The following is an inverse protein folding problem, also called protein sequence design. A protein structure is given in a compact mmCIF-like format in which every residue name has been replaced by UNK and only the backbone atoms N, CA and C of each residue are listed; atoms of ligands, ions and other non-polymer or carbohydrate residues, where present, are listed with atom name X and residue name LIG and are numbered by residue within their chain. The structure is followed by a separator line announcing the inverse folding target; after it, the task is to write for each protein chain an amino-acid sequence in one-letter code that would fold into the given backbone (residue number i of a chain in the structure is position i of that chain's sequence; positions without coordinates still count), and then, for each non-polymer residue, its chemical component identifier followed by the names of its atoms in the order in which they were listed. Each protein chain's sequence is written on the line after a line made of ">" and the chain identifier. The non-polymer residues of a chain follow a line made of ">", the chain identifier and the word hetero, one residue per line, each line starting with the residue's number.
data_IF_283927791797
#
_entry.id   IF_283927791797
#
_cell.length_a   1.000
_cell.length_b   1.000
_cell.length_c   1.000
_cell.angle_alpha   90.00
_cell.angle_beta   90.00
_cell.angle_gamma   90.00
#
_symmetry.space_group_name_H-M   'P 1'
#
loop_
_entity.id
_entity.type
_entity.pdbx_description
1 polymer ?
#
# COMPACT_ATOMS: atom_id res chain seq x y z
N UNK A 1 -8.19 19.30 -43.93
CA UNK A 1 -8.46 18.89 -41.64
C UNK A 1 -9.01 20.65 -41.57
N UNK A 2 -10.68 20.83 -41.21
CA UNK A 2 -10.93 21.81 -41.23
C UNK A 2 -10.70 22.52 -39.96
N UNK A 3 -9.89 23.44 -39.76
CA UNK A 3 -9.92 24.63 -38.27
C UNK A 3 -10.84 24.63 -37.59
N UNK A 4 -10.55 24.05 -36.40
CA UNK A 4 -11.48 24.13 -34.91
C UNK A 4 -12.12 25.70 -34.76
N UNK A 5 -12.86 25.94 -34.80
CA UNK A 5 -13.51 27.07 -34.53
C UNK A 5 -14.09 27.31 -33.34
N UNK A 6 -14.37 26.56 -32.40
CA UNK A 6 -15.31 26.38 -31.03
C UNK A 6 -13.90 27.33 -30.22
N UNK A 7 -14.88 28.24 -29.85
CA UNK A 7 -14.44 29.24 -28.95
C UNK A 7 -14.13 28.71 -27.83
N UNK A 8 -14.47 28.03 -26.61
CA UNK A 8 -13.76 27.27 -25.49
C UNK A 8 -12.57 26.22 -26.03
N UNK A 9 -12.53 25.83 -26.96
CA UNK A 9 -11.73 25.12 -27.57
C UNK A 9 -9.91 26.04 -27.75
N UNK A 10 -10.09 27.30 -28.66
CA UNK A 10 -9.65 28.17 -28.67
C UNK A 10 -8.20 28.42 -27.96
N UNK A 11 -10.12 29.25 -26.55
CA UNK A 11 -8.88 29.31 -25.36
C UNK A 11 -7.92 28.51 -24.66
N UNK A 12 -8.85 26.90 -24.47
CA UNK A 12 -7.94 26.33 -24.13
C UNK A 12 -6.54 25.63 -25.15
N UNK A 13 -6.53 25.68 -25.87
CA UNK A 13 -5.06 25.93 -26.78
C UNK A 13 -3.99 27.08 -26.63
N UNK A 14 -4.70 28.50 -26.46
CA UNK A 14 -3.60 29.53 -26.32
C UNK A 14 -3.19 29.69 -24.42
N UNK A 15 -4.55 28.78 -23.79
CA UNK A 15 -3.93 29.26 -22.70
C UNK A 15 -2.49 28.04 -22.17
N UNK A 16 -2.81 27.05 -22.96
CA UNK A 16 -1.88 25.87 -22.89
C UNK A 16 -0.07 26.13 -23.44
N UNK A 17 -0.37 27.05 -24.71
CA UNK A 17 0.18 27.77 -25.40
C UNK A 17 1.54 28.80 -24.55
N UNK A 18 0.53 29.59 -24.18
CA UNK A 18 1.07 30.69 -22.62
C UNK A 18 1.58 30.16 -21.49
N UNK A 19 1.24 29.28 -20.93
CA UNK A 19 2.20 27.93 -19.89
C UNK A 19 3.06 27.84 -20.51
N UNK A 20 3.28 26.97 -21.76
CA UNK A 20 4.39 26.66 -22.23
C UNK A 20 5.51 27.50 -22.49
N UNK A 21 5.07 28.85 -22.96
CA UNK A 21 6.01 30.00 -22.82
C UNK A 21 6.77 30.71 -21.07
N UNK A 22 5.23 30.79 -21.18
CA UNK A 22 5.95 31.05 -19.49
C UNK A 22 6.68 30.07 -18.66
N UNK A 23 6.90 29.05 -18.55
CA UNK A 23 7.91 28.11 -18.44
C UNK A 23 9.55 28.34 -19.39
N UNK A 24 9.30 29.07 -20.31
CA UNK A 24 10.09 28.76 -21.19
C UNK A 24 10.67 27.67 -21.77
N UNK A 25 9.48 26.94 -22.11
CA UNK A 25 9.57 26.05 -23.13
C UNK A 25 9.30 26.36 -24.32
N UNK A 26 10.63 25.51 -25.53
CA UNK A 26 10.24 25.62 -26.98
C UNK A 26 9.07 24.48 -27.19
N UNK A 27 8.40 24.54 -28.36
CA UNK A 27 7.98 23.61 -29.32
C UNK A 27 8.48 21.86 -28.90
N UNK A 28 10.37 22.13 -29.64
CA UNK A 28 10.87 21.21 -29.11
C UNK A 28 10.98 20.38 -27.57
N UNK A 29 11.18 21.27 -26.70
CA UNK A 29 11.63 21.03 -25.13
C UNK A 29 9.41 19.94 -24.83
N UNK A 30 9.04 20.38 -25.30
CA UNK A 30 7.33 19.52 -24.82
C UNK A 30 7.44 18.51 -26.05
N UNK A 31 7.10 18.60 -27.40
CA UNK A 31 7.89 17.58 -27.98
C UNK A 31 8.32 15.99 -27.47
N UNK A 32 9.80 16.86 -27.14
CA UNK A 32 10.55 15.91 -26.66
C UNK A 32 10.17 14.76 -25.00
N UNK A 33 9.33 15.19 -24.39
CA UNK A 33 8.61 14.68 -23.61
C UNK A 33 7.60 14.36 -23.50
N UNK A 34 6.82 14.75 -24.60
CA UNK A 34 5.12 14.00 -24.96
C UNK A 34 5.49 12.43 -25.86
N UNK A 35 6.75 12.91 -26.18
CA UNK A 35 7.10 11.34 -27.21
C UNK A 35 6.08 11.52 -28.96
N UNK A 36 6.34 12.69 -29.51
CA UNK A 36 5.35 13.37 -30.15
C UNK A 36 6.58 14.74 -30.97
N UNK A 37 5.95 14.44 -32.52
CA UNK A 37 7.23 15.13 -33.38
C UNK A 37 6.84 16.83 -32.73
N UNK A 38 8.13 17.57 -33.05
CA UNK A 38 8.16 18.82 -32.88
C UNK A 38 6.58 19.77 -34.24
N UNK A 39 6.89 19.50 -35.06
CA UNK A 39 5.92 19.24 -35.98
C UNK A 39 3.88 19.27 -35.55
N UNK A 40 3.76 18.05 -34.73
CA UNK A 40 2.74 17.54 -33.91
C UNK A 40 2.14 18.54 -32.94
N UNK A 41 3.18 19.07 -32.27
CA UNK A 41 3.27 20.17 -31.40
C UNK A 41 2.64 21.73 -32.19
N UNK A 42 3.18 22.06 -33.36
CA UNK A 42 3.15 22.95 -34.20
C UNK A 42 1.71 22.99 -34.57
N UNK A 43 0.81 21.99 -34.61
CA UNK A 43 -0.21 21.26 -35.32
C UNK A 43 -1.65 21.40 -34.33
N UNK A 44 -0.86 21.26 -33.41
CA UNK A 44 -1.74 20.94 -32.15
C UNK A 44 -2.13 22.70 -31.47
N UNK A 45 -1.17 23.32 -31.82
CA UNK A 45 -1.26 24.82 -31.44
C UNK A 45 -1.45 25.62 -32.41
N UNK A 46 -1.59 25.42 -33.65
CA UNK A 46 -2.19 25.67 -34.57
C UNK A 46 -3.85 25.49 -34.63
N UNK A 47 -3.89 24.49 -33.92
CA UNK A 47 -5.43 23.88 -33.92
C UNK A 47 -5.92 23.39 -35.13
N UNK A 48 -4.97 22.80 -35.87
CA UNK A 48 -5.06 22.09 -37.25
C UNK A 48 -4.84 20.45 -36.72
N UNK A 49 -4.21 20.20 -35.84
CA UNK A 49 -5.36 18.86 -34.71
C UNK A 49 -5.67 18.80 -33.14
N UNK A 50 -6.51 18.24 -33.20
CA UNK A 50 -7.25 17.99 -32.12
C UNK A 50 -7.29 17.58 -30.62
N UNK A 51 -6.40 17.72 -29.59
CA UNK A 51 -6.13 17.28 -28.35
C UNK A 51 -7.06 16.43 -27.83
N UNK A 52 -7.03 14.73 -27.85
CA UNK A 52 -7.71 13.98 -27.29
C UNK A 52 -7.53 14.37 -25.44
N UNK A 53 -8.24 14.15 -24.74
CA UNK A 53 -8.27 14.10 -23.03
C UNK A 53 -6.69 13.52 -22.57
N UNK A 54 -5.96 12.75 -22.84
CA UNK A 54 -5.06 11.60 -22.65
C UNK A 54 -4.01 12.35 -22.81
N UNK A 55 -3.97 13.26 -24.00
CA UNK A 55 -2.55 14.54 -24.40
C UNK A 55 -2.64 15.47 -23.68
N UNK A 56 -4.14 16.26 -23.87
CA UNK A 56 -4.23 16.96 -22.66
C UNK A 56 -4.10 17.30 -21.07
N UNK A 57 -4.24 15.80 -20.64
CA UNK A 57 -3.48 15.64 -19.37
C UNK A 57 -1.89 15.49 -19.16
N UNK A 58 -1.23 14.54 -19.96
CA UNK A 58 -0.12 14.77 -19.94
C UNK A 58 0.29 16.23 -20.37
N UNK A 59 0.02 16.88 -21.24
CA UNK A 59 0.40 18.32 -21.42
C UNK A 59 0.35 19.43 -20.26
N UNK A 60 -0.74 19.47 -19.75
CA UNK A 60 -1.24 19.95 -18.24
C UNK A 60 0.08 19.34 -17.49
N UNK A 61 0.37 18.17 -17.06
CA UNK A 61 1.28 17.56 -15.37
C UNK A 61 2.50 18.06 -16.46
N UNK A 62 3.29 18.02 -17.47
CA UNK A 62 4.76 18.77 -18.07
C UNK A 62 4.71 19.84 -17.73
N UNK A 63 3.81 20.99 -17.77
CA UNK A 63 3.24 22.26 -17.74
C UNK A 63 3.15 22.65 -16.17
N UNK A 64 3.37 21.70 -15.28
CA UNK A 64 2.27 21.55 -13.84
C UNK A 64 1.24 22.31 -13.46
N UNK A 65 0.44 22.11 -14.31
CA UNK A 65 -0.67 22.46 -14.17
C UNK A 65 -1.93 21.05 -14.08
N UNK A 66 -3.17 21.84 -13.57
CA UNK A 66 -4.23 20.80 -13.20
C UNK A 66 -4.94 20.52 -14.71
N UNK A 67 -5.77 19.59 -15.16
CA UNK A 67 -6.63 19.62 -16.25
C UNK A 67 -7.61 20.54 -15.45
N UNK A 68 -8.24 20.81 -14.68
CA UNK A 68 -9.31 21.86 -14.42
C UNK A 68 -9.16 22.84 -14.41
N UNK A 69 -7.81 23.21 -14.27
CA UNK A 69 -7.20 25.20 -14.27
C UNK A 69 -7.39 24.98 -16.05
N UNK A 70 -7.28 24.16 -16.64
CA UNK A 70 -7.26 24.49 -18.33
C UNK A 70 -8.76 24.46 -18.62
N UNK A 71 -9.42 23.65 -18.12
CA UNK A 71 -11.16 23.51 -18.35
C UNK A 71 -11.39 24.81 -17.66
N UNK A 72 -11.54 24.76 -16.80
CA UNK A 72 -11.64 25.96 -16.12
C UNK A 72 -11.17 27.67 -17.24
N UNK A 73 -10.31 27.94 -17.45
CA UNK A 73 -9.88 29.18 -18.50
C UNK A 73 -10.82 28.99 -19.59
N UNK A 74 -10.73 27.94 -19.67
CA UNK A 74 -11.36 27.60 -21.52
C UNK A 74 -12.91 27.67 -21.11
N UNK A 75 -13.60 27.65 -19.87
CA UNK A 75 -15.27 28.13 -20.67
C UNK A 75 -15.94 26.57 -20.24
N UNK A 76 -14.88 25.56 -20.64
CA UNK A 76 -15.73 24.24 -20.07
C UNK A 76 -16.25 23.81 -18.34
N UNK A 77 -15.30 24.41 -17.99
CA UNK A 77 -15.85 24.49 -16.17
C UNK A 77 -16.50 25.98 -15.47
N UNK A 78 -17.22 26.15 -14.99
CA UNK A 78 -18.03 27.78 -14.60
C UNK A 78 -16.79 27.88 -13.75
N UNK A 79 -16.31 29.39 -13.47
CA UNK A 79 -15.53 30.06 -12.73
C UNK A 79 -16.14 30.19 -11.35
N UNK A 80 -15.59 30.25 -10.27
CA UNK A 80 -16.19 29.86 -8.66
C UNK A 80 -15.48 31.56 -8.12
N UNK A 81 -16.71 31.96 -7.19
CA UNK A 81 -16.94 33.24 -6.85
C UNK A 81 -15.77 33.52 -5.64
N UNK A 82 -15.55 34.49 -5.40
CA UNK A 82 -13.77 34.82 -4.63
C UNK A 82 -14.50 35.13 -3.13
N UNK A 83 -15.61 34.24 -3.05
CA UNK A 83 -15.72 34.27 -1.74
C UNK A 83 -14.79 32.94 -0.89
N UNK A 84 -15.23 31.97 -1.94
CA UNK A 84 -14.38 30.73 -1.59
C UNK A 84 -13.10 30.90 -1.59
N UNK A 85 -12.29 31.70 -1.61
CA UNK A 85 -10.74 31.74 -1.52
C UNK A 85 -10.66 32.29 -0.30
N UNK A 86 -10.87 32.58 0.77
CA UNK A 86 -10.35 32.91 2.06
C UNK A 86 -10.57 31.90 2.79
N UNK A 87 -10.64 30.60 2.55
CA UNK A 87 -11.12 29.50 3.14
C UNK A 87 -10.03 28.24 2.17
N UNK A 88 -9.45 28.93 1.10
CA UNK A 88 -9.04 27.73 0.52
C UNK A 88 -6.98 27.64 0.13
N UNK A 89 -6.87 28.55 1.57
CA UNK A 89 -5.57 27.97 2.39
C UNK A 89 -5.89 26.80 2.75
N UNK A 90 -6.87 26.13 3.23
CA UNK A 90 -7.19 25.27 3.90
C UNK A 90 -7.16 23.93 3.50
N UNK A 91 -7.87 24.00 1.62
CA UNK A 91 -8.61 23.14 1.11
C UNK A 91 -8.21 22.63 -0.49
N UNK A 92 -6.52 22.76 -0.48
CA UNK A 92 -6.44 21.89 -1.79
C UNK A 92 -6.77 20.46 -1.30
N UNK A 93 -7.40 19.81 -0.93
CA UNK A 93 -8.24 18.50 -0.21
C UNK A 93 -9.43 17.88 -1.73
N UNK A 94 -8.60 18.21 -2.93
CA UNK A 94 -9.34 16.81 -3.70
C UNK A 94 -8.81 15.91 -3.98
N UNK A 95 -9.01 14.93 -2.67
CA UNK A 95 -9.35 13.98 -3.03
C UNK A 95 -9.80 12.79 -1.60
N UNK A 96 -10.98 12.55 -1.20
CA UNK A 96 -11.40 11.55 -1.19
C UNK A 96 -10.82 10.36 -0.12
N UNK A 97 -10.14 10.82 0.55
CA UNK A 97 -9.74 9.55 1.62
C UNK A 97 -10.29 10.13 2.84
N UNK A 98 -11.24 9.10 3.50
CA UNK A 98 -11.93 9.41 4.96
C UNK A 98 -10.38 9.52 6.00
N UNK A 99 -10.79 10.65 7.08
CA UNK A 99 -9.57 10.96 8.03
C UNK A 99 -10.50 10.95 9.42
N UNK A 100 -9.97 10.63 10.78
CA UNK A 100 -10.23 10.32 12.12
C UNK A 100 -10.65 12.12 12.81
N UNK A 101 -11.59 12.05 13.46
CA UNK A 101 -11.71 13.41 13.70
C UNK A 101 -12.62 13.29 15.55
N UNK A 102 -12.42 12.09 16.01
CA UNK A 102 -13.02 11.35 17.31
C UNK A 102 -12.93 10.33 17.27
N UNK A 103 -13.27 9.67 18.96
CA UNK A 103 -13.73 8.48 18.78
C UNK A 103 -14.56 8.51 20.17
N UNK A 104 -15.87 7.77 19.99
CA UNK A 104 -16.87 7.64 21.10
C UNK A 104 -17.10 6.25 21.72
N UNK A 105 -16.74 6.05 22.92
CA UNK A 105 -17.51 4.78 23.54
C UNK A 105 -18.79 3.53 23.07
N UNK A 106 -18.41 2.67 23.34
CA UNK A 106 -19.89 2.07 23.39
C UNK A 106 -19.54 0.81 24.01
N UNK A 107 -20.77 -0.11 24.21
CA UNK A 107 -20.97 -1.26 25.19
C UNK A 107 -20.25 -2.03 25.14
N UNK A 108 -19.09 -2.53 23.83
CA UNK A 108 -18.10 -3.31 23.83
C UNK A 108 -17.20 -2.72 22.91
N UNK A 109 -16.54 -1.72 23.50
CA UNK A 109 -15.94 -0.99 22.71
C UNK A 109 -15.98 0.32 22.08
N UNK A 110 -14.98 0.85 21.31
CA UNK A 110 -15.25 2.09 20.85
C UNK A 110 -15.76 2.44 19.07
N UNK A 111 -16.04 3.49 19.00
CA UNK A 111 -16.10 3.59 17.09
C UNK A 111 -15.25 4.89 17.30
N UNK A 112 -14.22 4.70 15.83
CA UNK A 112 -13.61 5.46 15.61
C UNK A 112 -14.70 6.01 14.17
N UNK A 113 -14.39 7.74 14.69
CA UNK A 113 -15.24 8.41 13.98
C UNK A 113 -14.29 9.26 12.68
N UNK A 114 -14.29 8.85 11.11
CA UNK A 114 -14.08 8.81 10.07
C UNK A 114 -14.84 9.99 9.23
N UNK A 115 -14.53 11.31 8.91
CA UNK A 115 -15.06 11.96 8.21
C UNK A 115 -14.45 12.41 6.75
N UNK A 116 -15.56 11.90 6.24
CA UNK A 116 -15.61 12.14 4.43
C UNK A 116 -16.65 12.58 3.48
N UNK A 117 -16.48 13.78 3.06
CA UNK A 117 -17.30 14.42 1.88
C UNK A 117 -18.38 14.79 2.97
N UNK A 118 -17.91 15.38 4.00
CA UNK A 118 -18.31 15.87 5.05
C UNK A 118 -19.73 15.31 6.10
N UNK A 119 -19.10 14.09 5.72
CA UNK A 119 -20.34 13.01 6.86
C UNK A 119 -19.36 11.84 7.65
N UNK A 120 -19.58 11.76 8.67
CA UNK A 120 -19.04 11.00 9.73
C UNK A 120 -19.77 8.97 9.31
N UNK A 121 -18.05 8.49 9.40
CA UNK A 121 -18.96 6.97 9.33
C UNK A 121 -18.13 6.54 10.83
N UNK A 122 -19.12 6.03 11.61
CA UNK A 122 -18.47 5.06 12.73
C UNK A 122 -17.88 3.61 12.48
N UNK A 123 -16.65 3.84 12.78
CA UNK A 123 -15.86 2.48 12.42
C UNK A 123 -15.49 1.51 13.81
N UNK A 124 -16.35 0.82 14.40
CA UNK A 124 -16.35 -0.44 15.39
C UNK A 124 -15.01 -0.91 15.68
N UNK A 125 -14.82 -0.75 17.15
CA UNK A 125 -13.05 -1.34 17.14
C UNK A 125 -13.87 -2.54 18.61
N UNK A 126 -14.36 -3.56 18.26
CA UNK A 126 -14.58 -4.30 19.42
C UNK A 126 -14.18 -4.97 20.45
N UNK A 127 -14.49 -4.65 21.45
CA UNK A 127 -13.82 -5.16 22.79
C UNK A 127 -12.35 -4.51 23.21
N UNK A 128 -11.75 -2.91 22.41
CA UNK A 128 -10.84 -2.28 22.63
C UNK A 128 -11.64 -1.00 23.24
N UNK A 129 -10.48 -0.54 24.38
CA UNK A 129 -11.12 0.34 25.38
C UNK A 129 -10.73 1.95 24.61
N UNK A 130 -11.70 2.74 25.24
CA UNK A 130 -11.55 4.27 24.18
C UNK A 130 -10.66 4.78 24.41
N UNK A 131 -9.72 4.62 26.00
CA UNK A 131 -8.55 5.24 26.57
C UNK A 131 -7.27 4.64 25.81
N UNK A 132 -7.11 3.43 25.98
CA UNK A 132 -6.37 2.82 24.86
C UNK A 132 -6.04 3.54 24.14
N UNK A 133 -7.14 3.61 22.54
CA UNK A 133 -6.99 4.36 21.81
C UNK A 133 -6.70 5.92 21.45
N UNK A 134 -7.05 6.59 22.64
CA UNK A 134 -6.64 8.20 22.64
C UNK A 134 -4.89 8.13 23.36
N UNK A 135 -4.86 7.01 24.04
CA UNK A 135 -3.06 7.23 24.11
C UNK A 135 -2.32 6.89 22.72
N UNK A 136 -2.73 6.19 22.12
CA UNK A 136 -2.19 5.60 20.59
C UNK A 136 -2.00 6.15 19.62
N UNK A 137 -3.36 7.19 19.57
CA UNK A 137 -3.90 8.63 18.66
C UNK A 137 -2.90 9.33 19.26
N UNK A 138 -3.14 9.87 20.10
CA UNK A 138 -2.07 11.04 20.66
C UNK A 138 -0.15 10.70 20.50
N UNK A 139 0.45 9.20 20.50
CA UNK A 139 1.33 9.06 20.58
C UNK A 139 2.04 8.82 18.87
N UNK A 140 1.16 8.60 18.26
CA UNK A 140 1.23 8.11 16.84
C UNK A 140 1.40 9.11 16.15
N UNK A 141 0.20 10.36 16.41
CA UNK A 141 0.04 11.13 16.06
C UNK A 141 1.39 12.58 16.35
N UNK A 142 1.75 12.51 17.49
CA UNK A 142 3.56 13.41 17.90
C UNK A 142 4.52 12.88 16.95
N UNK A 143 4.69 11.09 17.09
CA UNK A 143 5.08 11.04 16.36
C UNK A 143 5.55 10.76 14.64
N UNK A 144 4.50 11.24 13.62
CA UNK A 144 4.09 11.70 12.76
C UNK A 144 3.94 13.31 12.16
N UNK A 145 4.00 14.31 13.25
CA UNK A 145 3.95 15.32 13.41
C UNK A 145 5.38 15.62 13.21
N UNK A 146 6.65 14.55 13.92
CA UNK A 146 7.76 15.20 14.28
C UNK A 146 8.55 14.90 12.69
N UNK A 147 7.71 14.06 11.80
CA UNK A 147 8.64 13.31 10.71
C UNK A 147 8.53 14.92 9.85
N UNK A 148 7.53 15.43 9.71
CA UNK A 148 7.76 17.14 9.35
C UNK A 148 9.04 17.72 9.32
N UNK A 149 9.65 17.99 10.67
CA UNK A 149 10.94 18.84 11.38
C UNK A 149 12.09 18.39 10.04
N UNK A 150 12.38 19.65 10.01
CA UNK A 150 13.90 19.63 9.10
C UNK A 150 14.95 18.79 9.48
N UNK A 151 14.98 18.47 10.70
CA UNK A 151 16.11 17.36 11.17
C UNK A 151 15.20 16.35 11.19
N UNK A 152 15.44 15.20 10.30
CA UNK A 152 14.41 14.05 9.92
C UNK A 152 15.57 13.23 10.84
N UNK A 153 15.39 12.84 12.25
CA UNK A 153 15.62 11.86 13.00
C UNK A 153 15.11 10.18 12.61
N UNK A 154 14.26 10.20 11.66
CA UNK A 154 13.56 9.11 11.59
C UNK A 154 13.35 8.64 10.31
N UNK A 155 13.38 7.47 9.61
CA UNK A 155 12.59 7.38 8.29
C UNK A 155 10.90 7.04 8.42
N UNK A 156 10.22 7.00 7.03
CA UNK A 156 8.86 7.20 7.47
C UNK A 156 8.53 5.52 7.73
N UNK A 157 9.14 4.78 7.21
CA UNK A 157 8.44 3.13 7.41
C UNK A 157 9.28 3.19 8.94
N UNK A 158 10.09 3.52 9.29
CA UNK A 158 10.31 3.17 10.96
C UNK A 158 9.43 3.63 11.62
N UNK A 159 8.82 4.91 11.43
CA UNK A 159 8.13 5.90 12.32
C UNK A 159 6.38 5.27 12.31
N UNK A 160 6.31 4.47 10.63
CA UNK A 160 5.06 3.26 10.72
C UNK A 160 5.05 1.74 11.42
N UNK A 161 5.89 1.14 11.44
CA UNK A 161 6.19 0.20 11.73
C UNK A 161 6.21 0.44 13.28
N UNK A 162 6.70 1.38 14.28
CA UNK A 162 6.94 2.04 15.42
C UNK A 162 5.37 2.01 15.74
N UNK A 163 4.43 2.71 14.94
CA UNK A 163 2.95 2.63 14.98
C UNK A 163 2.44 1.94 15.03
N UNK A 164 2.59 0.75 14.67
CA UNK A 164 2.18 -0.24 14.33
C UNK A 164 2.29 -1.23 15.50
N UNK A 165 3.53 -1.72 16.00
CA UNK A 165 4.06 -2.08 17.14
C UNK A 165 3.22 -1.54 17.89
N UNK A 166 3.31 -0.11 18.36
CA UNK A 166 2.30 0.39 19.70
C UNK A 166 1.12 0.03 19.86
N UNK A 167 0.46 0.09 18.28
CA UNK A 167 -0.72 0.36 18.25
C UNK A 167 -1.87 -1.36 18.14
N UNK A 168 -0.50 -2.20 18.21
CA UNK A 168 -1.34 -3.86 18.29
C UNK A 168 -1.26 -4.35 19.93
N UNK A 169 0.48 -3.72 20.60
CA UNK A 169 -0.14 -4.19 21.47
C UNK A 169 -0.44 -3.25 22.86
N UNK A 170 -1.14 -1.85 22.38
CA UNK A 170 -1.89 -1.17 23.42
C UNK A 170 -3.20 -2.17 22.76
N UNK A 171 -3.57 -2.01 21.55
CA UNK A 171 -5.17 -2.64 21.47
C UNK A 171 -5.15 -4.37 21.09
N UNK A 172 -4.56 -5.52 21.89
CA UNK A 172 -4.55 -6.10 21.22
C UNK A 172 -5.89 -7.20 20.77
N UNK A 173 -7.02 -6.92 21.48
CA UNK A 173 -8.63 -7.01 21.09
C UNK A 173 -9.06 -6.94 19.58
N UNK A 174 -8.38 -5.56 18.97
CA UNK A 174 -8.77 -5.01 18.40
C UNK A 174 -8.28 -5.90 16.80
N UNK A 175 -9.68 -5.41 15.42
CA UNK A 175 -8.05 -6.04 14.25
C UNK A 175 -7.45 -5.48 13.89
N UNK A 176 -6.04 -6.33 13.48
CA UNK A 176 -5.10 -5.34 13.21
C UNK A 176 -4.96 -5.10 12.18
N UNK A 177 -5.84 -5.34 11.45
CA UNK A 177 -5.90 -4.72 9.85
C UNK A 177 -6.56 -3.55 9.94
N UNK A 178 -7.53 -3.19 11.03
CA UNK A 178 -8.19 -2.14 11.24
C UNK A 178 -7.09 -1.15 12.07
N UNK A 179 -6.29 -1.56 12.92
CA UNK A 179 -5.35 -0.42 13.24
C UNK A 179 -4.76 0.29 12.32
N UNK A 180 -4.14 -1.10 11.12
CA UNK A 180 -3.12 -0.82 9.83
C UNK A 180 -4.05 0.45 9.16
N UNK A 181 -4.84 -0.13 8.82
CA UNK A 181 -5.84 1.05 7.32
C UNK A 181 -6.38 2.19 8.32
N UNK A 182 -7.07 2.08 9.15
CA UNK A 182 -8.12 2.74 9.76
C UNK A 182 -7.25 3.98 11.22
N UNK A 183 -6.55 3.49 12.08
CA UNK A 183 -5.42 3.87 12.63
C UNK A 183 -4.21 4.72 12.45
N UNK A 184 -3.27 3.54 12.08
CA UNK A 184 -1.96 4.13 11.80
C UNK A 184 -2.13 4.88 10.07
N UNK A 185 -2.33 4.33 9.10
CA UNK A 185 -2.66 4.64 7.99
C UNK A 185 -3.55 6.60 7.95
N UNK A 186 -4.58 6.63 8.44
CA UNK A 186 -5.28 7.89 8.46
C UNK A 186 -4.25 8.68 9.23
N UNK A 187 -3.59 8.51 10.81
CA UNK A 187 -3.26 9.31 11.59
C UNK A 187 -1.74 10.03 10.43
N UNK A 188 -1.71 9.28 9.74
CA UNK A 188 -0.33 9.37 9.19
C UNK A 188 -1.09 9.89 7.70
N UNK A 189 -2.06 10.15 7.09
CA UNK A 189 -2.18 11.15 5.86
C UNK A 189 -2.33 12.76 7.09
N UNK A 190 -3.05 12.46 8.19
CA UNK A 190 -3.60 13.85 8.88
C UNK A 190 -2.34 14.76 9.13
N UNK A 191 -1.06 13.63 9.71
CA UNK A 191 -0.52 14.37 10.41
C UNK A 191 0.66 14.97 9.63
N UNK A 192 1.69 14.23 8.54
CA UNK A 192 2.51 13.78 7.65
C UNK A 192 2.10 15.22 6.48
N UNK A 193 3.04 16.19 6.60
CA UNK A 193 2.50 17.18 5.75
C UNK A 193 4.18 17.52 4.17
N UNK A 194 5.04 16.98 5.08
CA UNK A 194 5.78 17.38 3.98
C UNK A 194 6.04 17.42 2.80
N UNK A 195 5.61 16.42 2.30
CA UNK A 195 5.25 16.04 0.66
C UNK A 195 4.13 15.21 0.94
N UNK A 196 3.24 14.86 -0.51
CA UNK A 196 2.31 13.99 -0.59
C UNK A 196 2.07 12.95 0.12
N UNK A 197 1.28 12.81 1.27
CA UNK A 197 1.13 11.67 2.03
C UNK A 197 1.12 9.95 1.12
N UNK A 198 -0.38 10.22 0.35
CA UNK A 198 -0.36 9.43 -0.04
C UNK A 198 0.37 8.82 -0.66
N UNK A 199 0.74 9.07 -1.59
CA UNK A 199 2.66 8.76 -1.71
C UNK A 199 3.32 8.35 -1.54
N UNK A 200 3.99 9.23 -0.09
CA UNK A 200 4.86 8.75 0.68
C UNK A 200 4.25 7.62 1.12
N UNK A 201 3.06 7.27 1.31
CA UNK A 201 2.47 5.80 2.06
C UNK A 201 2.74 4.89 1.05
N UNK A 202 2.21 4.91 0.14
CA UNK A 202 2.04 3.86 -0.80
C UNK A 202 4.26 3.02 -1.10
N UNK A 203 4.78 4.13 -0.69
CA UNK A 203 6.26 3.52 -0.69
C UNK A 203 6.42 2.82 0.99
N UNK A 204 6.18 3.70 1.58
CA UNK A 204 6.98 3.52 3.05
C UNK A 204 6.29 2.94 3.77
N UNK A 205 4.46 2.40 3.69
CA UNK A 205 3.69 1.60 4.17
C UNK A 205 3.56 0.54 3.57
N UNK A 206 4.36 0.14 2.88
CA UNK A 206 5.07 -1.01 2.36
C UNK A 206 5.75 -1.42 3.06
N UNK A 207 7.28 -1.24 3.15
CA UNK A 207 8.81 -1.09 3.76
C UNK A 207 8.27 -1.31 5.23
N UNK A 208 7.16 -0.51 5.58
CA UNK A 208 7.08 -0.50 7.35
C UNK A 208 6.33 -1.94 7.71
N UNK A 209 5.36 -2.55 6.99
CA UNK A 209 4.95 -3.79 6.97
C UNK A 209 6.02 -4.95 7.37
N UNK A 210 6.87 -5.02 6.37
CA UNK A 210 7.94 -5.92 6.43
C UNK A 210 9.24 -5.57 7.61
N UNK A 211 8.98 -4.24 8.34
CA UNK A 211 10.00 -3.70 9.38
C UNK A 211 9.17 -4.24 10.16
N UNK A 212 7.51 -4.32 10.97
CA UNK A 212 6.80 -4.33 11.74
C UNK A 212 7.02 -6.22 11.84
N UNK A 213 6.80 -6.90 10.91
CA UNK A 213 7.00 -8.38 10.63
C UNK A 213 8.16 -8.87 11.52
N UNK A 214 9.30 -8.28 10.90
CA UNK A 214 10.89 -8.28 11.78
C UNK A 214 10.65 -8.11 13.11
N UNK A 215 10.27 -6.78 13.72
CA UNK A 215 10.27 -6.46 15.00
C UNK A 215 9.35 -7.26 15.66
N UNK A 216 8.22 -7.75 15.35
CA UNK A 216 7.26 -8.83 16.29
C UNK A 216 7.67 -10.11 16.15
N UNK A 217 8.47 -11.01 15.08
CA UNK A 217 8.90 -11.82 14.78
C UNK A 217 9.80 -12.68 15.78
N UNK A 218 10.95 -11.61 15.21
CA UNK A 218 12.49 -11.99 15.23
C UNK A 218 12.43 -12.69 16.51
N UNK A 219 12.10 -11.93 17.67
CA UNK A 219 12.35 -13.17 19.14
C UNK A 219 11.81 -14.16 19.72
N UNK A 220 10.87 -14.23 18.85
CA UNK A 220 10.09 -15.53 19.18
C UNK A 220 10.65 -16.92 17.78
N UNK A 221 10.63 -16.17 16.92
CA UNK A 221 11.83 -17.07 15.60
C UNK A 221 13.13 -17.61 16.21
N UNK A 222 13.81 -16.85 16.77
CA UNK A 222 14.98 -17.07 17.65
C UNK A 222 14.86 -17.93 18.47
N UNK A 223 14.27 -18.17 19.25
CA UNK A 223 14.21 -19.54 20.03
C UNK A 223 14.09 -21.17 19.33
N UNK A 224 13.89 -20.92 18.20
CA UNK A 224 14.44 -22.23 17.26
C UNK A 224 14.78 -22.30 16.20
N UNK A 225 15.63 -21.22 16.70
CA UNK A 225 16.98 -21.11 15.85
C UNK A 225 16.79 -20.57 14.06
N UNK A 226 15.52 -19.09 14.26
CA UNK A 226 15.58 -19.05 12.94
C UNK A 226 15.68 -17.62 12.89
N UNK A 227 16.10 -16.65 12.05
CA UNK A 227 16.62 -15.15 12.06
C UNK A 227 15.67 -14.40 10.64
N UNK A 228 15.28 -13.16 10.78
CA UNK A 228 14.57 -12.74 9.69
C UNK A 228 15.34 -11.78 8.95
N UNK A 229 15.46 -11.31 7.86
CA UNK A 229 15.78 -10.77 7.17
C UNK A 229 15.37 -9.72 5.79
N UNK A 230 15.53 -8.07 5.95
CA UNK A 230 14.31 -7.92 4.88
C UNK A 230 15.26 -7.39 3.69
N UNK A 231 14.64 -7.58 2.40
CA UNK A 231 15.40 -7.27 1.06
C UNK A 231 16.00 -5.78 0.96
N UNK A 232 15.47 -4.90 1.65
CA UNK A 232 15.75 -3.46 0.90
C UNK A 232 16.80 -3.30 2.28
N UNK A 233 17.29 -4.04 3.34
CA UNK A 233 18.52 -4.12 4.01
C UNK A 233 19.20 -4.52 3.43
N UNK A 234 19.29 -5.27 2.05
CA UNK A 234 20.42 -6.04 1.73
C UNK A 234 21.19 -4.93 0.71
N UNK A 235 22.17 -5.00 0.72
CA UNK A 235 23.03 -3.57 -0.72
C UNK A 235 22.95 -4.82 -1.81
N UNK A 236 22.82 -5.68 -1.90
CA UNK A 236 22.85 -6.41 -3.39
C UNK A 236 21.32 -6.94 -3.28
N UNK A 237 21.07 -6.26 -4.70
CA UNK A 237 19.69 -6.52 -5.27
C UNK A 237 19.12 -8.49 -5.62
N UNK A 238 18.10 -8.64 -5.31
CA UNK A 238 17.93 -10.34 -5.62
C UNK A 238 18.99 -11.03 -4.36
N UNK A 239 19.62 -10.83 -3.46
CA UNK A 239 20.59 -11.29 -2.48
C UNK A 239 19.78 -12.57 -1.97
N UNK A 240 18.75 -12.92 -1.58
CA UNK A 240 17.95 -13.80 -0.83
C UNK A 240 18.03 -15.00 -2.27
N UNK A 241 17.20 -14.92 -3.06
CA UNK A 241 17.01 -15.40 -4.63
C UNK A 241 18.49 -15.84 -5.36
N UNK A 242 19.73 -15.53 -5.00
CA UNK A 242 21.12 -15.62 -5.45
C UNK A 242 21.25 -16.69 -4.32
N UNK A 243 21.41 -16.29 -2.74
CA UNK A 243 21.39 -17.38 -1.85
C UNK A 243 20.29 -18.55 -1.97
N UNK A 244 19.22 -18.61 -2.51
CA UNK A 244 18.40 -19.75 -2.88
C UNK A 244 19.38 -20.54 -4.19
N UNK A 245 19.94 -20.04 -4.98
CA UNK A 245 20.14 -20.63 -6.45
C UNK A 245 18.87 -20.38 -7.36
N UNK A 246 18.23 -19.26 -7.54
CA UNK A 246 17.22 -18.95 -8.27
C UNK A 246 17.09 -17.87 -8.86
N UNK A 247 18.45 -16.98 -8.49
CA UNK A 247 18.22 -15.41 -9.02
C UNK A 247 17.77 -15.68 -11.12
N UNK A 248 18.50 -16.53 -11.12
CA UNK A 248 18.48 -16.55 -13.21
C UNK A 248 17.15 -17.36 -13.14
N UNK A 249 16.28 -17.72 -12.01
CA UNK A 249 14.70 -18.50 -12.27
C UNK A 249 14.09 -17.34 -12.52
N UNK A 250 13.88 -15.96 -11.95
CA UNK A 250 13.27 -15.07 -11.71
C UNK A 250 13.25 -14.17 -11.89
N UNK A 251 12.39 -13.49 -13.27
CA UNK A 251 12.72 -12.58 -13.97
C UNK A 251 12.30 -11.07 -13.17
N UNK A 252 13.25 -10.09 -13.25
CA UNK A 252 12.76 -8.60 -12.47
C UNK A 252 13.86 -8.73 -11.44
N UNK A 253 13.79 -7.49 -10.85
CA UNK A 253 14.40 -7.00 -9.83
C UNK A 253 13.15 -7.75 -7.98
N UNK A 254 14.08 -8.02 -7.07
CA UNK A 254 13.56 -8.21 -5.61
C UNK A 254 12.59 -8.75 -5.74
N UNK A 255 11.46 -9.49 -5.76
CA UNK A 255 10.23 -10.43 -5.69
C UNK A 255 10.28 -10.62 -4.44
N UNK A 256 11.20 -11.11 -3.63
CA UNK A 256 10.84 -11.36 -2.22
C UNK A 256 11.05 -10.13 -1.14
N UNK A 257 10.22 -10.19 -0.42
CA UNK A 257 10.39 -9.12 0.82
C UNK A 257 11.07 -10.01 2.19
N UNK A 258 10.93 -10.97 2.40
CA UNK A 258 11.49 -11.10 3.61
C UNK A 258 12.24 -12.66 3.17
N UNK A 259 13.15 -12.80 3.77
CA UNK A 259 14.16 -14.40 4.27
C UNK A 259 14.16 -14.77 5.31
N UNK A 260 13.81 -16.12 5.52
CA UNK A 260 14.03 -16.29 7.09
C UNK A 260 15.23 -17.37 6.90
N UNK A 261 16.15 -17.92 7.14
CA UNK A 261 17.24 -18.83 7.42
C UNK A 261 17.23 -19.05 9.09
N UNK A 262 17.71 -20.58 8.89
CA UNK A 262 17.64 -21.38 9.77
C UNK A 262 19.40 -21.83 9.95
N UNK A 263 19.37 -21.81 11.77
CA UNK A 263 20.63 -21.91 12.11
C UNK A 263 20.76 -23.78 11.65
N UNK A 264 21.57 -24.16 10.77
CA UNK A 264 22.40 -25.06 10.40
C UNK A 264 23.81 -25.11 10.83
N UNK A 265 24.67 -26.43 11.05
CA UNK A 265 25.76 -26.56 11.23
C UNK A 265 26.81 -25.96 10.78
N UNK A 266 26.52 -25.71 9.08
CA UNK A 266 27.27 -24.85 8.61
C UNK A 266 26.94 -23.69 8.18
N UNK A 267 26.35 -22.98 9.33
CA UNK A 267 25.83 -21.28 9.79
C UNK A 267 24.39 -21.12 9.62
N UNK A 268 23.96 -19.78 8.87
CA UNK A 268 22.62 -19.39 8.08
C UNK A 268 21.99 -19.97 7.08
N UNK A 269 21.37 -20.75 6.86
CA UNK A 269 20.51 -20.88 5.50
C UNK A 269 19.42 -20.88 5.52
N UNK A 270 19.02 -20.01 4.17
CA UNK A 270 17.50 -19.97 3.98
C UNK A 270 16.93 -21.03 3.38
N UNK A 271 15.57 -21.18 3.96
CA UNK A 271 14.58 -21.95 3.87
C UNK A 271 13.29 -21.54 3.41
N UNK A 272 12.65 -20.54 3.63
CA UNK A 272 11.90 -19.57 3.47
C UNK A 272 11.59 -18.23 3.07
N UNK A 273 10.51 -17.96 2.26
CA UNK A 273 10.65 -16.37 1.58
C UNK A 273 8.81 -16.12 2.29
N UNK A 274 8.56 -14.60 2.73
CA UNK A 274 7.60 -14.08 2.76
C UNK A 274 7.50 -13.19 1.95
N UNK A 275 6.30 -13.50 1.10
CA UNK A 275 5.72 -12.15 0.42
C UNK A 275 4.95 -11.44 1.31
N UNK A 276 5.11 -10.12 1.91
CA UNK A 276 4.68 -9.36 3.24
C UNK A 276 3.65 -7.83 2.23
N UNK A 277 2.49 -8.36 2.24
CA UNK A 277 1.65 -7.48 1.72
C UNK A 277 0.64 -6.59 2.89
N UNK A 278 0.53 -5.31 2.71
CA UNK A 278 -0.41 -4.56 3.69
C UNK A 278 -1.71 -4.71 2.85
N UNK A 279 -2.02 -4.66 1.44
CA UNK A 279 -3.02 -5.06 0.77
C UNK A 279 -2.87 -6.11 -0.28
N UNK A 280 -3.73 -7.18 -0.56
CA UNK A 280 -3.47 -7.94 -1.81
C UNK A 280 -3.12 -7.11 -3.37
N UNK A 281 -4.40 -6.54 -3.37
CA UNK A 281 -4.86 -5.80 -4.94
C UNK A 281 -4.48 -6.53 -6.05
N UNK A 282 -4.22 -5.97 -7.14
CA UNK A 282 -3.89 -6.80 -8.43
C UNK A 282 -2.40 -7.28 -8.13
N UNK A 283 -1.69 -6.60 -7.15
CA UNK A 283 0.23 -6.61 -7.23
C UNK A 283 0.65 -8.27 -6.55
N UNK A 284 -0.81 -9.35 -5.61
CA UNK A 284 -0.23 -10.37 -5.56
C UNK A 284 0.09 -11.25 -6.29
N UNK A 285 -0.49 -10.80 -7.75
CA UNK A 285 0.03 -11.94 -9.12
C UNK A 285 1.05 -11.76 -9.21
N UNK A 286 1.87 -11.17 -9.18
CA UNK A 286 3.45 -10.38 -9.32
C UNK A 286 4.52 -11.41 -8.33
N UNK A 287 4.14 -11.71 -7.39
CA UNK A 287 4.79 -12.29 -6.57
C UNK A 287 4.67 -14.04 -6.72
N UNK A 288 3.56 -14.31 -7.81
CA UNK A 288 3.47 -15.82 -8.15
C UNK A 288 4.65 -16.75 -8.50
N UNK A 289 4.90 -16.06 -9.83
CA UNK A 289 5.73 -17.12 -10.21
C UNK A 289 7.19 -17.00 -9.20
N UNK A 290 7.40 -15.85 -8.40
CA UNK A 290 8.48 -16.53 -7.55
C UNK A 290 8.64 -17.34 -6.85
N UNK A 291 7.33 -17.40 -5.99
CA UNK A 291 6.48 -18.15 -5.21
C UNK A 291 6.50 -19.77 -5.58
N UNK A 292 6.23 -19.72 -6.55
CA UNK A 292 5.86 -21.14 -7.17
C UNK A 292 7.53 -21.49 -7.77
N UNK A 293 8.38 -20.75 -8.16
CA UNK A 293 9.70 -21.39 -8.24
C UNK A 293 10.65 -21.89 -6.69
N UNK A 294 10.43 -20.46 -5.78
CA UNK A 294 11.01 -21.22 -4.50
C UNK A 294 10.59 -22.59 -3.91
N UNK A 295 8.93 -22.51 -4.38
CA UNK A 295 8.40 -24.08 -3.61
C UNK A 295 9.02 -24.96 -4.59
N UNK A 296 9.14 -25.44 -6.17
CA UNK A 296 9.64 -26.27 -6.65
C UNK A 296 10.99 -26.51 -6.47
N UNK A 297 11.71 -25.53 -5.60
CA UNK A 297 13.12 -25.76 -5.65
C UNK A 297 13.21 -26.25 -4.00
N UNK A 298 11.94 -26.58 -3.25
CA UNK A 298 12.08 -27.41 -2.19
C UNK A 298 11.79 -25.95 -0.69
N UNK A 299 12.36 -24.78 -1.03
CA UNK A 299 11.80 -23.43 -0.20
C UNK A 299 10.90 -23.88 0.21
N UNK A 300 10.49 -22.82 1.28
CA UNK A 300 9.03 -22.05 1.82
C UNK A 300 8.42 -21.06 1.35
N UNK A 301 7.18 -20.95 0.80
CA UNK A 301 6.90 -19.69 0.24
C UNK A 301 5.26 -18.91 1.17
N UNK A 302 5.38 -17.92 2.06
CA UNK A 302 4.44 -17.70 2.49
C UNK A 302 4.00 -16.51 2.16
N UNK A 303 2.98 -16.12 2.24
CA UNK A 303 1.88 -15.14 2.05
C UNK A 303 1.88 -14.35 3.30
N UNK A 304 2.24 -13.37 4.12
CA UNK A 304 1.62 -12.60 4.87
C UNK A 304 0.75 -11.40 4.72
N UNK A 305 0.07 -11.04 5.21
CA UNK A 305 -1.01 -9.97 4.91
C UNK A 305 -1.87 -8.88 5.89
N UNK A 306 -2.36 -7.52 5.88
CA UNK A 306 -3.02 -7.68 6.42
C UNK A 306 -4.14 -7.60 5.72
N UNK A 307 -4.48 -8.13 4.46
CA UNK A 307 -5.77 -8.40 3.47
C UNK A 307 -6.68 -6.46 4.06
N UNK A 308 -5.68 -5.71 4.11
CA UNK A 308 -6.29 -3.96 3.96
C UNK A 308 -7.36 -3.78 2.93
N UNK A 309 -8.13 -3.86 2.84
CA UNK A 309 -9.07 -3.21 1.92
C UNK A 309 -10.88 -2.85 2.62
N UNK A 310 -11.13 -1.07 2.50
CA UNK A 310 -12.56 -0.35 2.27
C UNK A 310 -12.20 -0.16 1.50
N UNK A 311 -14.17 -0.23 1.11
CA UNK A 311 -14.52 0.62 0.10
C UNK A 311 -15.31 2.02 0.76
N UNK A 312 -14.83 3.33 0.45
CA UNK A 312 -15.32 4.16 1.10
C UNK A 312 -17.06 4.04 -0.17
N UNK A 313 -18.42 5.05 0.78
CA UNK A 313 -19.46 5.48 -0.42
C UNK A 313 -19.41 6.12 -1.50
N UNK A 314 -20.26 5.70 -2.72
CA UNK A 314 -21.41 5.28 -2.54
C UNK A 314 -21.17 3.75 -2.84
N UNK A 315 -19.53 2.95 -2.85
CA UNK A 315 -19.28 1.26 -3.03
C UNK A 315 -19.39 0.80 -1.86
N UNK A 316 -18.86 1.52 -0.69
CA UNK A 316 -19.37 0.77 0.56
C UNK A 316 -19.40 1.53 2.05
N UNK A 317 -19.25 1.04 2.74
CA UNK A 317 -19.57 1.67 4.21
C UNK A 317 -18.20 1.97 4.90
N UNK A 318 -16.89 2.02 4.22
CA UNK A 318 -15.67 2.14 5.02
C UNK A 318 -14.94 0.91 5.86
N UNK A 319 -16.07 -0.11 5.82
CA UNK A 319 -15.65 -1.33 6.31
C UNK A 319 -14.60 -2.00 6.02
N UNK A 320 -13.12 -2.40 6.73
CA UNK A 320 -12.16 -3.48 6.23
C UNK A 320 -12.62 -4.84 6.20
N UNK A 321 -13.41 -5.18 4.49
CA UNK A 321 -13.55 -6.57 4.79
C UNK A 321 -12.39 -7.53 3.81
N UNK A 322 -11.33 -6.72 3.45
CA UNK A 322 -10.36 -7.26 3.00
C UNK A 322 -10.55 -8.07 1.42
N UNK A 323 -9.58 -8.74 0.60
CA UNK A 323 -10.25 -8.87 -0.76
C UNK A 323 -10.06 -10.07 -1.22
N UNK A 324 -9.86 -11.12 -0.07
CA UNK A 324 -10.00 -12.87 -0.03
C UNK A 324 -11.28 -13.58 -0.04
N UNK A 325 -12.43 -12.48 0.00
CA UNK A 325 -13.80 -13.38 -0.13
C UNK A 325 -14.01 -14.59 1.07
N UNK A 326 -14.69 -14.97 0.67
CA UNK A 326 -14.87 -16.82 0.69
C UNK A 326 -14.75 -17.83 0.80
N UNK A 327 -14.18 -19.09 0.88
CA UNK A 327 -14.40 -20.20 0.35
C UNK A 327 -15.53 -20.88 -0.47
N UNK A 328 -16.85 -20.26 -0.06
CA UNK A 328 -18.28 -20.22 -1.16
C UNK A 328 -18.25 -19.46 -2.04
N UNK A 329 -17.29 -17.79 -2.00
CA UNK A 329 -17.81 -17.29 -2.91
C UNK A 329 -15.88 -16.45 -2.95
N UNK A 330 -14.71 -17.50 -3.32
CA UNK A 330 -13.87 -17.17 -3.66
C UNK A 330 -13.44 -15.63 -4.38
N UNK A 331 -12.54 -14.70 -4.21
CA UNK A 331 -11.79 -13.73 -5.20
C UNK A 331 -11.10 -14.62 -5.89
N UNK A 332 -10.42 -14.29 -6.74
CA UNK A 332 -9.42 -14.63 -7.62
C UNK A 332 -7.74 -14.88 -6.68
N UNK A 333 -7.94 -13.88 -5.78
CA UNK A 333 -6.49 -13.94 -4.88
C UNK A 333 -6.62 -15.36 -3.64
N UNK A 334 -7.88 -15.56 -3.67
CA UNK A 334 -7.93 -16.80 -2.57
C UNK A 334 -7.94 -18.02 -3.75
N UNK A 335 -8.27 -17.71 -4.70
CA UNK A 335 -7.72 -18.83 -5.63
C UNK A 335 -6.69 -19.48 -6.06
N UNK A 336 -5.41 -18.10 -5.96
CA UNK A 336 -3.80 -18.36 -6.36
C UNK A 336 -3.46 -19.31 -4.92
N UNK A 337 -4.17 -19.47 -3.68
CA UNK A 337 -3.65 -19.90 -2.81
C UNK A 337 -4.38 -21.28 -2.62
N UNK A 338 -5.61 -21.39 -2.30
CA UNK A 338 -6.44 -22.62 -2.08
C UNK A 338 -6.82 -23.48 -3.63
N UNK A 339 -6.79 -22.93 -5.08
CA UNK A 339 -7.01 -23.27 -6.04
C UNK A 339 -5.53 -23.97 -6.39
N UNK A 340 -4.41 -23.05 -6.65
CA UNK A 340 -3.52 -23.06 -7.24
C UNK A 340 -2.47 -23.52 -6.52
N UNK A 341 -2.63 -23.32 -5.51
CA UNK A 341 -1.62 -23.54 -4.82
C UNK A 341 -0.34 -23.00 -5.02
N UNK A 342 -0.03 -21.74 -5.48
CA UNK A 342 0.75 -20.42 -5.77
C UNK A 342 1.49 -20.11 -4.48
N UNK A 343 1.29 -20.76 -3.29
CA UNK A 343 2.44 -20.17 -1.59
C UNK A 343 1.97 -21.51 -0.95
N UNK A 344 2.60 -21.78 0.18
CA UNK A 344 2.47 -22.68 1.09
C UNK A 344 1.29 -22.60 2.00
N UNK A 345 1.62 -21.42 2.31
CA UNK A 345 0.24 -20.67 3.35
C UNK A 345 -0.24 -19.13 3.46
N UNK A 346 -1.04 -18.76 3.64
CA UNK A 346 -1.20 -17.41 3.27
C UNK A 346 -1.71 -16.80 5.06
N UNK A 347 -1.37 -15.88 5.56
CA UNK A 347 -1.14 -15.48 7.09
C UNK A 347 -2.32 -14.15 7.13
N UNK A 348 -3.04 -14.19 7.31
CA UNK A 348 -4.24 -12.86 6.76
C UNK A 348 -4.11 -12.33 8.58
N UNK A 349 -4.03 -11.18 8.87
CA UNK A 349 -3.98 -10.54 10.12
C UNK A 349 -5.33 -9.05 9.82
N UNK A 350 -6.31 -9.43 8.73
CA UNK A 350 -7.50 -9.04 9.34
C UNK A 350 -8.45 -10.10 9.57
N UNK A 351 -9.08 -9.69 11.38
CA UNK A 351 -10.02 -10.77 11.72
C UNK A 351 -11.23 -10.66 10.55
N UNK A 352 -11.64 -9.76 10.04
CA UNK A 352 -12.95 -10.81 8.66
C UNK A 352 -12.56 -11.02 7.37
N UNK A 353 -11.23 -11.86 7.48
CA UNK A 353 -10.94 -12.77 6.26
C UNK A 353 -11.04 -13.81 6.95
N UNK A 354 -12.09 -14.35 6.28
CA UNK A 354 -12.47 -16.10 6.29
C UNK A 354 -11.83 -17.39 6.67
N UNK A 355 -11.25 -17.64 7.56
CA UNK A 355 -10.15 -18.77 6.88
C UNK A 355 -10.35 -20.12 6.27
N UNK A 356 -9.43 -20.75 5.37
CA UNK A 356 -9.65 -21.77 4.82
C UNK A 356 -10.74 -22.97 5.41
N UNK A 357 -11.11 -23.44 4.93
CA UNK A 357 -11.85 -25.04 5.74
C UNK A 357 -10.95 -26.00 5.63
N UNK A 358 -11.11 -27.10 6.61
CA UNK A 358 -10.51 -28.50 6.88
C UNK A 358 -9.60 -28.81 5.57
N UNK A 359 -10.12 -29.21 4.47
CA UNK A 359 -9.41 -29.14 2.87
C UNK A 359 -9.76 -28.33 2.11
N UNK A 360 -8.77 -27.98 1.04
CA UNK A 360 -8.67 -27.10 0.14
C UNK A 360 -8.01 -27.70 -1.56
N UNK A 361 -8.35 -27.75 -2.34
CA UNK A 361 -8.32 -27.95 -3.62
C UNK A 361 -6.74 -28.23 -3.92
N UNK A 362 -5.80 -26.80 -3.46
CA UNK A 362 -4.16 -26.83 -3.37
C UNK A 362 -3.60 -27.73 -2.21
N UNK A 363 -4.43 -27.66 -1.49
CA UNK A 363 -3.94 -28.22 0.05
C UNK A 363 -2.99 -27.41 0.79
N UNK A 364 -3.04 -25.97 0.29
CA UNK A 364 -2.79 -24.74 0.91
C UNK A 364 -3.77 -24.25 1.60
N UNK A 365 -3.76 -23.20 2.23
CA UNK A 365 -4.47 -22.53 3.45
C UNK A 365 -4.27 -21.21 3.50
N UNK A 366 -5.11 -20.70 3.63
CA UNK A 366 -5.50 -19.13 4.29
C UNK A 366 -5.88 -19.84 5.87
N UNK A 367 -4.85 -19.17 6.50
CA UNK A 367 -5.30 -18.55 7.77
C UNK A 367 -5.37 -17.58 8.55
N UNK A 368 -6.22 -17.17 9.55
CA UNK A 368 -6.48 -15.51 10.32
C UNK A 368 -6.00 -15.63 11.74
N UNK A 369 -5.30 -14.68 11.93
CA UNK A 369 -4.85 -14.82 12.89
C UNK A 369 -5.00 -12.98 13.74
N UNK A 370 -4.62 -12.66 15.01
CA UNK A 370 -4.18 -11.69 15.75
C UNK A 370 -3.24 -11.56 16.36
N UNK A 371 -2.46 -11.80 16.05
CA UNK A 371 -0.41 -11.51 16.68
C UNK A 371 -0.60 -12.27 18.31
N UNK A 372 -0.98 -12.99 18.73
CA UNK A 372 -1.71 -13.43 19.62
C UNK A 372 -0.58 -14.84 19.89
N UNK A 373 -1.00 -15.95 21.20
CA UNK A 373 -0.05 -16.93 21.61
C UNK A 373 -0.60 -18.29 20.76
N UNK A 374 -1.61 -17.70 19.55
CA UNK A 374 -2.35 -18.88 18.75
C UNK A 374 -1.59 -18.36 17.84
N UNK A 375 -0.72 -17.53 16.99
CA UNK A 375 -0.55 -17.32 15.96
C UNK A 375 -0.11 -18.80 14.91
N UNK A 376 -1.00 -19.22 14.06
CA UNK A 376 -0.59 -19.77 12.96
C UNK A 376 0.73 -19.65 12.54
N UNK A 377 0.93 -18.54 12.20
CA UNK A 377 2.42 -18.29 11.26
C UNK A 377 3.78 -18.42 11.97
N UNK A 378 3.98 -18.16 13.70
CA UNK A 378 4.43 -18.80 13.79
C UNK A 378 5.02 -20.41 14.16
N UNK A 379 3.82 -21.01 14.67
CA UNK A 379 3.74 -22.55 14.18
C UNK A 379 3.61 -23.38 13.39
N UNK A 380 3.27 -22.45 12.12
CA UNK A 380 3.82 -23.15 10.60
C UNK A 380 5.03 -23.14 10.45
N UNK A 381 5.94 -21.98 10.34
CA UNK A 381 7.82 -21.77 10.47
C UNK A 381 8.34 -22.44 11.08
N UNK A 382 7.67 -22.43 12.27
CA UNK A 382 8.71 -23.56 13.05
C UNK A 382 8.66 -24.92 12.64
N UNK A 383 7.29 -25.37 12.79
CA UNK A 383 7.39 -26.71 11.96
C UNK A 383 7.67 -27.06 10.78
N UNK A 384 7.75 -26.37 9.69
CA UNK A 384 8.54 -26.09 8.24
C UNK A 384 9.75 -25.90 9.00
N UNK A 385 10.74 -25.48 9.37
CA UNK A 385 11.94 -25.42 9.38
C UNK A 385 12.47 -26.72 10.31
N UNK A 386 12.17 -27.22 11.71
CA UNK A 386 12.56 -28.93 11.67
C UNK A 386 12.21 -29.74 10.64
N UNK A 387 11.14 -29.94 10.34
CA UNK A 387 10.85 -30.81 8.95
C UNK A 387 12.18 -30.50 7.75
N UNK A 388 12.58 -29.44 7.47
CA UNK A 388 13.27 -28.89 6.57
C UNK A 388 14.52 -29.56 6.89
N UNK A 389 14.69 -29.11 8.49
CA UNK A 389 16.22 -29.29 8.78
C UNK A 389 16.42 -31.06 8.59
N UNK A 390 15.24 -31.65 9.08
CA UNK A 390 15.74 -33.20 9.28
C UNK A 390 15.16 -33.70 7.70
N UNK A 391 14.72 -32.89 6.52
CA UNK A 391 15.11 -33.49 5.43
C UNK A 391 16.64 -33.51 4.42
N UNK A 392 17.60 -32.33 5.29
CA UNK A 392 18.90 -32.08 4.64
C UNK A 392 19.68 -32.67 5.42
N UNK A 393 19.95 -33.69 6.75
CA UNK A 393 20.65 -33.62 7.25
C UNK A 393 21.41 -32.89 8.03
N UNK A 394 20.53 -31.44 8.05
CA UNK A 394 21.40 -30.35 8.66
C UNK A 394 21.41 -30.32 10.59
#
# INVERSE_FOLDING_TARGET
>A
MKTTSERKYVSLVEWLVDQRKAKGFKQKDLSDRLDLSQSNISRYEKRELQLDIELLARWCEILGQTMEDALRFSGYLEAQTPEARKTLHSAHRSNETALPIGASETNNGFNLLLSWRNKEYPIHFPGSDIGKFLKVEREIAARFASLNSARKTQSNRDAIAEALLLAISEMPEANPSDIYHHVVYRLYLREYNRTDPKQSWVRAGGEAVELFFKHHYSARLATAGISIELAFEAREKNKFLTEMGLADQVAGGSKLDICLYGMGRNGPTPFAGVHAKASLAERVSDDKPCSERMMAAGFKSYLFTFDAKSFPPPTGDLQNLGELGTPSKPSDKRSYIEKHGSFDACFSYNTRTVPSGPATESGKKVYTSRFDDSDALLTTVIDDWRTWRKSRSL
#
